data_IF_289118214671
#
_entry.id   IF_289118214671
#
_cell.length_a   1.000
_cell.length_b   1.000
_cell.length_c   1.000
_cell.angle_alpha   90.00
_cell.angle_beta   90.00
_cell.angle_gamma   90.00
#
_symmetry.space_group_name_H-M   'P 1'
#
loop_
_entity.id
_entity.type
_entity.pdbx_description
1 polymer ?
#
# COMPACT_ATOMS: atom_id res chain seq x y z
N UNK A 1 -25.04 -35.02 20.36
CA UNK A 1 -25.32 -34.11 21.36
C UNK A 1 -24.26 -33.35 21.53
N UNK A 2 -23.56 -31.86 21.88
CA UNK A 2 -23.15 -31.15 22.54
C UNK A 2 -21.37 -31.49 21.96
N UNK A 3 -21.29 -30.39 20.83
CA UNK A 3 -19.85 -29.84 20.69
C UNK A 3 -20.41 -28.97 19.43
N UNK A 4 -20.91 -27.57 19.39
CA UNK A 4 -20.75 -27.05 18.30
C UNK A 4 -21.69 -25.71 19.48
N UNK A 5 -20.79 -24.87 19.53
CA UNK A 5 -22.06 -24.35 20.33
C UNK A 5 -21.28 -22.97 21.38
N UNK A 6 -19.87 -23.01 21.02
CA UNK A 6 -19.00 -21.75 21.81
C UNK A 6 -17.96 -21.64 21.04
N UNK A 7 -18.22 -20.15 20.45
CA UNK A 7 -17.84 -19.89 19.27
C UNK A 7 -18.49 -18.50 18.73
N UNK A 8 -19.48 -18.14 19.39
CA UNK A 8 -20.59 -16.86 18.96
C UNK A 8 -20.49 -15.89 20.09
N UNK A 9 -20.21 -15.63 20.85
CA UNK A 9 -20.49 -15.06 22.00
C UNK A 9 -19.01 -13.73 23.02
N UNK A 10 -18.79 -13.29 21.86
CA UNK A 10 -17.94 -11.98 22.06
C UNK A 10 -17.26 -10.88 21.01
N UNK A 11 -18.46 -11.36 20.34
CA UNK A 11 -18.57 -10.35 18.72
C UNK A 11 -19.51 -9.31 18.98
N UNK A 12 -20.11 -9.41 20.01
CA UNK A 12 -21.41 -8.19 20.00
C UNK A 12 -21.40 -7.54 21.51
N UNK A 13 -20.59 -6.68 21.44
CA UNK A 13 -21.03 -5.39 22.60
C UNK A 13 -19.93 -4.21 22.28
N UNK A 14 -20.56 -3.44 21.62
CA UNK A 14 -20.29 -1.96 21.58
C UNK A 14 -21.08 -1.15 20.43
N UNK A 15 -22.34 -1.02 20.60
CA UNK A 15 -22.66 0.25 20.02
C UNK A 15 -24.20 -0.06 20.21
N UNK A 16 -24.75 0.05 21.91
CA UNK A 16 -26.71 0.38 22.13
C UNK A 16 -26.23 1.23 23.54
N UNK A 17 -25.99 2.06 23.54
CA UNK A 17 -26.45 3.22 24.67
C UNK A 17 -26.22 4.44 23.86
N UNK A 18 -27.44 5.08 23.10
CA UNK A 18 -28.51 6.63 23.63
C UNK A 18 -29.37 6.77 22.63
N UNK A 19 -30.07 6.02 22.64
CA UNK A 19 -31.82 6.26 22.49
C UNK A 19 -32.99 5.81 23.39
N UNK A 20 -32.89 6.88 24.48
CA UNK A 20 -34.14 7.00 25.00
C UNK A 20 -34.84 8.36 24.93
N UNK A 21 -35.71 8.48 24.79
CA UNK A 21 -36.39 9.50 24.54
C UNK A 21 -36.78 9.40 22.88
N UNK A 22 -37.97 8.52 22.29
CA UNK A 22 -39.01 9.31 21.51
C UNK A 22 -39.92 8.60 21.61
N UNK A 23 -41.18 8.74 21.51
CA UNK A 23 -42.67 8.33 21.89
C UNK A 23 -43.12 7.97 20.86
N UNK A 24 -44.07 7.13 20.73
CA UNK A 24 -45.18 6.72 19.41
C UNK A 24 -45.61 7.48 18.89
N UNK A 25 -45.94 6.95 17.42
CA UNK A 25 -47.41 6.89 16.60
C UNK A 25 -46.71 6.10 15.13
N UNK A 26 -47.38 5.14 14.76
CA UNK A 26 -48.37 4.43 13.85
C UNK A 26 -47.60 3.75 12.81
N UNK A 27 -47.73 2.27 12.62
CA UNK A 27 -48.50 1.44 11.49
C UNK A 27 -47.10 1.12 10.89
N UNK A 28 -46.70 0.05 10.53
CA UNK A 28 -47.08 -1.05 9.96
C UNK A 28 -46.32 -1.41 8.52
N UNK A 29 -45.48 -2.51 8.42
CA UNK A 29 -45.60 -3.51 7.33
C UNK A 29 -45.08 -3.48 6.14
N UNK A 30 -43.51 -3.90 5.74
CA UNK A 30 -42.97 -4.60 4.63
C UNK A 30 -42.60 -4.02 3.74
N UNK A 31 -41.36 -4.42 2.64
CA UNK A 31 -40.97 -4.74 1.75
C UNK A 31 -41.62 -3.45 0.61
N UNK A 32 -39.74 -3.09 -0.02
CA UNK A 32 -39.11 -3.85 -0.64
C UNK A 32 -38.01 -3.18 -1.07
N UNK A 33 -36.90 -4.09 -2.05
CA UNK A 33 -35.46 -4.17 -1.67
C UNK A 33 -35.20 -3.52 -2.93
N UNK A 34 -33.74 -3.33 -3.74
CA UNK A 34 -33.23 -3.01 -4.69
C UNK A 34 -33.11 -1.38 -5.07
N UNK A 35 -32.06 -0.46 -5.78
CA UNK A 35 -31.29 -0.98 -6.53
C UNK A 35 -29.81 -0.09 -5.90
N UNK A 36 -28.99 -0.61 -6.41
CA UNK A 36 -27.69 0.27 -6.01
C UNK A 36 -26.82 1.20 -6.94
N UNK A 37 -26.00 2.30 -6.86
CA UNK A 37 -25.14 2.59 -7.79
C UNK A 37 -25.11 4.72 -7.85
N UNK A 38 -24.25 5.35 -6.88
CA UNK A 38 -23.03 6.22 -7.50
C UNK A 38 -23.97 7.66 -8.27
N UNK A 39 -24.23 9.06 -7.27
CA UNK A 39 -23.42 9.83 -7.76
C UNK A 39 -23.33 10.82 -7.06
N UNK A 40 -21.32 10.98 -6.45
CA UNK A 40 -21.29 12.22 -5.86
C UNK A 40 -21.91 13.61 -6.18
N UNK A 41 -22.62 13.87 -7.19
CA UNK A 41 -23.53 14.98 -7.70
C UNK A 41 -24.12 15.75 -7.07
N UNK A 42 -24.74 15.11 -6.09
CA UNK A 42 -25.96 15.29 -5.51
C UNK A 42 -25.89 15.76 -3.96
N UNK A 43 -24.71 16.18 -3.45
CA UNK A 43 -24.15 16.28 -2.47
C UNK A 43 -23.60 18.11 -2.54
N UNK A 44 -23.44 18.72 -4.02
CA UNK A 44 -23.46 20.48 -4.15
C UNK A 44 -24.36 21.26 -4.20
N UNK A 45 -25.73 20.63 -4.16
CA UNK A 45 -26.66 21.70 -4.03
C UNK A 45 -27.66 21.88 -2.69
N UNK A 46 -27.38 22.63 -1.65
CA UNK A 46 -28.38 22.76 -0.86
C UNK A 46 -27.42 24.23 -0.16
N UNK A 47 -27.44 24.83 -0.68
CA UNK A 47 -27.26 26.49 0.03
C UNK A 47 -27.40 27.66 -1.57
N UNK A 48 -28.27 28.65 -0.86
CA UNK A 48 -28.80 30.12 -1.03
C UNK A 48 -30.32 29.66 -2.22
N UNK A 49 -31.44 29.20 -1.63
CA UNK A 49 -32.83 30.00 -1.61
C UNK A 49 -33.30 30.90 -0.72
N UNK A 50 -33.11 31.59 0.18
CA UNK A 50 -33.77 33.03 0.98
C UNK A 50 -33.13 33.88 0.14
N UNK A 51 -33.32 35.00 -0.40
CA UNK A 51 -33.28 36.25 0.24
C UNK A 51 -34.68 36.94 -1.55
N UNK A 52 -35.54 37.59 -1.50
CA UNK A 52 -36.04 38.84 -1.90
C UNK A 52 -35.81 39.45 -3.21
N UNK A 53 -37.00 39.44 -4.05
CA UNK A 53 -37.82 40.26 -4.06
C UNK A 53 -37.36 41.39 -5.26
N UNK A 54 -38.03 41.61 -6.02
CA UNK A 54 -38.02 42.50 -7.25
C UNK A 54 -36.55 43.70 -7.92
N UNK A 55 -36.62 43.44 -8.95
CA UNK A 55 -35.77 43.65 -9.93
C UNK A 55 -35.96 43.88 -11.51
N UNK A 56 -35.65 45.26 -12.03
CA UNK A 56 -36.46 45.52 -12.86
C UNK A 56 -35.82 44.71 -14.50
N UNK A 57 -36.46 44.91 -15.42
CA UNK A 57 -36.51 44.56 -16.77
C UNK A 57 -34.98 45.11 -17.41
N UNK A 58 -34.17 45.92 -16.83
CA UNK A 58 -33.32 46.37 -17.97
C UNK A 58 -31.26 45.84 -17.21
N UNK A 59 -31.48 44.46 -17.16
CA UNK A 59 -30.51 43.92 -16.99
C UNK A 59 -29.82 42.84 -17.91
N UNK A 60 -31.00 42.47 -18.72
CA UNK A 60 -30.58 41.19 -19.59
C UNK A 60 -30.00 41.52 -20.99
N UNK A 61 -29.33 42.56 -21.44
CA UNK A 61 -29.33 43.53 -22.50
C UNK A 61 -27.53 43.31 -22.05
N UNK A 62 -26.96 43.49 -20.99
CA UNK A 62 -25.14 43.89 -20.31
C UNK A 62 -24.85 42.56 -20.02
N UNK A 63 -25.30 41.43 -19.52
CA UNK A 63 -24.96 40.03 -19.75
C UNK A 63 -24.57 38.98 -20.96
N UNK A 64 -25.27 39.33 -21.92
CA UNK A 64 -24.87 38.44 -22.80
C UNK A 64 -23.43 39.73 -23.84
N UNK A 65 -23.43 40.48 -23.45
CA UNK A 65 -22.59 41.66 -24.18
C UNK A 65 -20.92 40.89 -23.08
N UNK A 66 -20.93 40.68 -22.20
CA UNK A 66 -19.47 40.36 -21.11
C UNK A 66 -19.25 39.13 -21.36
N UNK A 67 -20.73 38.37 -21.56
CA UNK A 67 -19.77 36.27 -21.74
C UNK A 67 -19.28 36.52 -23.15
N UNK A 68 -19.72 37.18 -24.13
CA UNK A 68 -19.11 37.23 -25.46
C UNK A 68 -17.90 37.19 -25.63
N UNK A 69 -17.51 38.55 -25.06
CA UNK A 69 -15.70 38.63 -24.92
C UNK A 69 -14.86 38.22 -24.48
N UNK A 70 -15.25 37.28 -22.84
CA UNK A 70 -14.77 36.81 -22.27
C UNK A 70 -14.42 35.29 -23.37
N UNK A 71 -15.31 34.65 -24.01
CA UNK A 71 -14.99 33.21 -24.86
C UNK A 71 -14.09 33.38 -25.89
N UNK A 72 -14.47 34.96 -26.54
CA UNK A 72 -13.12 35.01 -27.77
C UNK A 72 -11.61 35.65 -26.82
N UNK A 73 -11.92 36.26 -25.96
CA UNK A 73 -10.14 36.31 -25.22
C UNK A 73 -10.25 35.13 -24.64
N UNK A 74 -10.64 34.07 -24.20
CA UNK A 74 -10.15 32.22 -23.86
C UNK A 74 -9.82 31.74 -25.01
N UNK A 75 -10.42 31.98 -26.44
CA UNK A 75 -10.00 31.22 -27.90
C UNK A 75 -8.69 32.35 -28.40
N UNK A 76 -8.23 33.46 -27.91
CA UNK A 76 -7.33 33.70 -28.52
C UNK A 76 -6.11 34.06 -27.63
N UNK A 77 -6.41 33.27 -27.07
CA UNK A 77 -4.71 33.29 -25.65
C UNK A 77 -4.52 31.54 -26.35
N UNK A 78 -5.49 30.94 -26.05
CA UNK A 78 -5.24 29.59 -26.63
C UNK A 78 -4.57 29.05 -28.57
N UNK A 79 -4.98 30.25 -29.32
CA UNK A 79 -3.68 30.29 -30.71
C UNK A 79 -2.71 30.56 -30.17
N UNK A 80 -1.87 31.26 -29.04
CA UNK A 80 -0.47 31.90 -29.38
C UNK A 80 0.18 31.33 -28.43
N UNK A 81 -0.23 29.99 -27.82
CA UNK A 81 0.54 28.99 -27.21
C UNK A 81 0.82 28.32 -28.44
N UNK A 82 0.08 28.11 -29.21
CA UNK A 82 0.35 26.98 -30.44
C UNK A 82 1.55 27.20 -31.01
N UNK A 83 2.21 27.96 -31.00
CA UNK A 83 3.37 28.75 -31.87
C UNK A 83 4.85 28.74 -31.09
N UNK A 84 4.83 28.65 -29.94
CA UNK A 84 6.09 28.64 -29.30
C UNK A 84 6.34 26.84 -28.67
N UNK A 85 7.05 26.46 -29.90
CA UNK A 85 8.16 25.27 -29.40
C UNK A 85 9.41 25.14 -29.02
N UNK A 86 9.30 24.93 -27.53
CA UNK A 86 10.31 24.53 -27.06
C UNK A 86 10.54 23.51 -26.61
N UNK A 87 10.49 22.46 -27.39
CA UNK A 87 10.84 20.88 -27.35
C UNK A 87 12.23 20.77 -26.67
N UNK A 88 12.02 20.82 -24.97
CA UNK A 88 13.11 20.37 -24.42
C UNK A 88 13.25 19.10 -24.99
N UNK A 89 14.40 18.62 -25.19
CA UNK A 89 15.13 16.90 -25.36
C UNK A 89 14.38 16.69 -23.66
N UNK A 90 13.28 15.66 -23.45
CA UNK A 90 12.85 15.10 -22.51
C UNK A 90 14.18 13.94 -22.38
N UNK A 91 15.40 14.51 -21.71
CA UNK A 91 16.22 13.29 -21.24
C UNK A 91 15.40 12.16 -20.76
N UNK A 92 14.35 11.83 -21.29
CA UNK A 92 13.73 10.36 -21.00
C UNK A 92 15.09 9.34 -19.88
N UNK A 93 15.55 9.61 -18.66
CA UNK A 93 16.16 9.07 -18.09
C UNK A 93 15.74 7.86 -18.42
N UNK A 94 16.56 6.68 -18.99
CA UNK A 94 16.00 5.64 -19.23
C UNK A 94 16.53 4.44 -18.46
N UNK A 95 15.86 4.84 -16.87
CA UNK A 95 16.11 4.07 -15.90
C UNK A 95 15.62 2.53 -16.48
N UNK A 96 16.94 1.81 -16.24
CA UNK A 96 17.00 0.36 -17.22
C UNK A 96 15.94 -0.45 -16.12
N UNK A 97 14.96 -0.58 -16.83
CA UNK A 97 13.49 -1.57 -15.97
C UNK A 97 14.06 -2.40 -14.66
N UNK A 98 15.51 -2.72 -14.71
CA UNK A 98 16.26 -3.83 -14.49
C UNK A 98 17.19 -3.59 -13.64
N UNK A 99 17.58 -2.14 -13.53
CA UNK A 99 18.56 -1.61 -12.63
C UNK A 99 18.50 -1.73 -10.88
N UNK A 100 19.02 -2.07 -9.97
CA UNK A 100 19.53 -1.79 -8.97
C UNK A 100 19.11 -0.97 -8.22
N UNK A 101 17.92 -0.32 -7.39
CA UNK A 101 17.79 0.73 -6.90
C UNK A 101 18.72 1.05 -5.72
N UNK A 102 18.92 2.62 -5.97
CA UNK A 102 19.96 3.55 -5.18
C UNK A 102 19.86 2.69 -3.55
N UNK A 103 19.03 2.95 -3.25
CA UNK A 103 18.56 2.45 -1.60
C UNK A 103 19.24 1.02 -1.48
N UNK A 104 18.87 0.53 -2.13
CA UNK A 104 19.66 -0.89 -2.11
C UNK A 104 20.79 -0.76 -2.28
N UNK A 105 21.29 -0.27 -3.32
CA UNK A 105 23.20 -0.19 -3.44
C UNK A 105 23.68 0.15 -2.06
N UNK A 106 22.60 1.17 -1.37
CA UNK A 106 23.76 2.05 -0.61
C UNK A 106 23.92 1.31 0.95
N UNK A 107 22.58 0.66 1.24
CA UNK A 107 22.22 -0.39 2.07
C UNK A 107 23.34 -1.64 1.84
N UNK A 108 23.52 -1.97 1.18
CA UNK A 108 23.98 -2.89 0.96
C UNK A 108 25.53 -3.12 0.92
N UNK A 109 26.45 -1.71 0.74
CA UNK A 109 27.73 -1.58 1.05
C UNK A 109 28.08 -1.12 2.54
N UNK A 110 26.85 -0.34 2.79
CA UNK A 110 26.93 -0.27 4.96
C UNK A 110 26.82 -1.51 5.55
N UNK A 111 26.14 -2.59 4.81
CA UNK A 111 26.06 -4.03 5.56
C UNK A 111 27.06 -5.40 4.95
N UNK A 112 28.04 -4.91 4.13
CA UNK A 112 28.56 -4.93 3.29
C UNK A 112 27.81 -6.35 2.72
N UNK A 113 26.67 -6.21 2.50
CA UNK A 113 26.37 -7.68 1.58
C UNK A 113 25.90 -7.48 -0.51
N UNK A 114 25.95 -8.25 -1.20
CA UNK A 114 25.45 -8.35 -2.43
C UNK A 114 24.42 -7.53 -2.95
N UNK A 115 24.48 -6.30 -3.50
CA UNK A 115 22.90 -5.42 -3.98
C UNK A 115 22.44 -6.02 -4.45
N UNK A 116 22.76 -6.63 -5.68
CA UNK A 116 21.96 -7.13 -6.31
C UNK A 116 21.01 -8.60 -5.86
N UNK A 117 22.03 -9.42 -4.70
CA UNK A 117 21.37 -10.52 -3.82
C UNK A 117 20.23 -9.95 -3.20
N UNK A 118 20.73 -8.89 -2.41
CA UNK A 118 19.79 -7.91 -1.48
C UNK A 118 18.16 -7.81 -2.32
N UNK A 119 18.58 -6.89 -3.45
CA UNK A 119 17.54 -6.70 -3.93
C UNK A 119 16.74 -7.79 -4.74
N UNK A 120 17.59 -8.94 -4.84
CA UNK A 120 16.28 -9.69 -5.44
C UNK A 120 15.89 -10.84 -4.19
N UNK A 121 16.51 -11.09 -2.98
CA UNK A 121 15.05 -11.24 -1.93
C UNK A 121 14.15 -10.44 -2.07
N UNK A 122 14.67 -9.24 -1.84
CA UNK A 122 13.36 -8.26 -1.99
C UNK A 122 12.28 -8.63 -2.69
N UNK A 123 12.58 -8.77 -4.26
CA UNK A 123 11.70 -9.18 -5.26
C UNK A 123 10.94 -10.60 -5.04
N UNK A 124 11.98 -11.60 -4.56
CA UNK A 124 10.81 -12.44 -4.34
C UNK A 124 10.16 -12.41 -2.69
N UNK A 125 10.40 -11.45 -1.82
CA UNK A 125 9.34 -11.46 -0.88
C UNK A 125 8.75 -10.49 -0.70
N UNK A 126 8.74 -9.45 -1.37
CA UNK A 126 7.08 -8.10 -1.90
C UNK A 126 6.53 -7.39 -2.87
N UNK A 127 7.47 -8.48 -4.27
CA UNK A 127 6.76 -7.94 -5.07
C UNK A 127 5.94 -8.03 -4.99
N UNK A 128 4.43 -6.68 -5.34
CA UNK A 128 2.88 -6.82 -5.47
C UNK A 128 2.51 -7.22 -6.64
N UNK A 129 1.82 -8.37 -6.82
CA UNK A 129 1.51 -9.19 -8.29
C UNK A 129 0.62 -8.19 -8.98
N UNK A 130 0.05 -6.92 -8.27
CA UNK A 130 -1.07 -6.13 -9.80
C UNK A 130 0.11 -5.45 -10.27
N UNK A 131 0.98 -4.49 -9.58
CA UNK A 131 1.97 -3.19 -10.07
C UNK A 131 3.29 -3.94 -10.72
N UNK A 132 3.48 -5.22 -10.54
CA UNK A 132 4.81 -5.73 -10.31
C UNK A 132 6.33 -5.19 -9.91
N UNK A 133 6.41 -4.68 -9.23
CA UNK A 133 7.34 -4.05 -8.16
C UNK A 133 7.31 -4.56 -6.67
N UNK A 134 8.21 -4.27 -6.13
CA UNK A 134 8.64 -4.30 -4.42
C UNK A 134 7.83 -3.28 -3.92
N UNK A 135 7.28 -3.75 -3.23
CA UNK A 135 6.59 -3.33 -2.44
C UNK A 135 6.45 -2.80 -1.01
N UNK A 136 7.05 -2.14 -0.42
CA UNK A 136 7.37 -1.57 1.20
C UNK A 136 6.14 -1.61 2.09
N UNK A 137 4.71 -1.26 1.75
CA UNK A 137 4.01 -1.66 3.03
C UNK A 137 3.15 -2.74 2.52
N UNK A 138 3.78 -4.27 2.55
CA UNK A 138 3.81 -5.17 2.53
C UNK A 138 3.32 -6.35 3.73
N UNK A 139 2.71 -6.80 3.88
CA UNK A 139 2.30 -7.08 5.62
C UNK A 139 1.71 -9.16 4.72
N UNK A 140 2.92 -10.24 4.99
CA UNK A 140 2.16 -11.73 5.41
C UNK A 140 1.96 -11.98 6.68
N UNK A 141 0.49 -12.33 6.72
CA UNK A 141 -0.02 -13.22 7.91
C UNK A 141 -0.02 -14.97 7.31
N UNK A 142 0.28 -15.62 7.52
CA UNK A 142 0.66 -17.11 7.65
C UNK A 142 0.23 -17.65 6.13
N UNK A 143 1.21 -17.16 5.18
CA UNK A 143 1.42 -17.22 3.77
C UNK A 143 0.31 -16.41 3.03
N UNK A 144 -0.49 -15.35 3.49
CA UNK A 144 -1.12 -14.85 3.30
C UNK A 144 -0.78 -13.67 2.97
N UNK A 145 -0.06 -12.63 1.47
CA UNK A 145 0.27 -11.70 1.48
C UNK A 145 -0.87 -10.16 1.52
N UNK A 146 -0.76 -9.14 1.56
CA UNK A 146 -1.58 -7.57 1.73
C UNK A 146 -0.57 -6.62 1.21
N UNK A 147 -1.06 -5.68 0.63
CA UNK A 147 -0.26 -4.84 -0.09
C UNK A 147 -1.47 -3.35 0.07
N UNK A 148 -0.81 -2.58 1.30
CA UNK A 148 -1.71 -1.52 1.59
C UNK A 148 -1.03 -0.58 1.13
N UNK A 149 -1.63 0.38 0.67
CA UNK A 149 -1.36 1.63 -0.42
C UNK A 149 -0.30 2.45 -0.21
N UNK A 150 -0.53 2.66 1.45
CA UNK A 150 0.44 3.44 2.62
C UNK A 150 0.61 2.77 3.37
N UNK A 151 1.66 3.78 4.41
CA UNK A 151 2.33 3.20 5.34
C UNK A 151 1.91 3.37 6.38
N UNK A 152 1.00 4.46 6.90
CA UNK A 152 0.02 4.36 7.69
C UNK A 152 -1.00 2.84 7.85
N UNK A 153 -1.72 2.47 6.81
CA UNK A 153 -2.69 1.17 6.86
C UNK A 153 -2.10 0.22 6.93
N UNK A 154 -0.87 0.22 6.33
CA UNK A 154 0.03 -1.06 7.30
C UNK A 154 -0.22 -1.27 8.25
N UNK A 155 0.85 0.16 8.74
CA UNK A 155 0.91 0.05 10.84
C UNK A 155 -0.82 -0.21 11.18
N UNK A 156 -1.41 0.66 10.63
CA UNK A 156 -3.00 0.50 11.20
C UNK A 156 -2.71 -1.38 11.18
N UNK A 157 -2.76 -1.94 10.17
CA UNK A 157 -3.02 -3.31 9.90
C UNK A 157 -1.90 -4.75 10.99
N UNK A 158 -0.68 -4.02 11.21
CA UNK A 158 0.06 -4.51 12.10
C UNK A 158 -0.82 -4.02 13.58
N UNK A 159 -0.89 -3.21 13.88
CA UNK A 159 -1.41 -2.69 15.28
C UNK A 159 -2.75 -3.73 15.18
N UNK A 160 -3.53 -3.88 14.68
CA UNK A 160 -4.54 -4.31 14.68
C UNK A 160 -4.05 -6.12 15.08
N UNK A 161 -3.56 -6.62 14.19
CA UNK A 161 -2.89 -8.12 14.07
C UNK A 161 -2.16 -8.18 15.76
N UNK A 162 -1.34 -7.53 16.20
CA UNK A 162 -0.49 -7.37 17.82
C UNK A 162 -1.64 -7.23 18.77
N UNK A 163 -2.90 -6.50 19.05
CA UNK A 163 -3.50 -6.31 20.00
C UNK A 163 -4.23 -7.40 19.73
N UNK A 164 -4.47 -8.76 19.24
CA UNK A 164 -5.01 -9.50 18.86
C UNK A 164 -3.90 -10.52 18.93
N UNK A 165 -3.20 -10.87 19.55
CA UNK A 165 -1.73 -11.91 19.53
C UNK A 165 -1.45 -12.56 18.87
N UNK A 166 -1.58 -11.83 17.18
CA UNK A 166 -1.33 -12.38 15.47
C UNK A 166 0.00 -11.74 15.78
N UNK A 167 1.48 -12.29 16.21
CA UNK A 167 2.60 -12.16 16.26
C UNK A 167 3.79 -12.72 14.87
N UNK A 168 2.71 -14.10 14.33
CA UNK A 168 3.50 -14.70 12.87
C UNK A 168 3.30 -13.63 11.75
N UNK A 169 3.81 -12.39 12.01
CA UNK A 169 3.39 -11.24 11.14
C UNK A 169 4.85 -10.69 10.22
N UNK A 170 5.22 -11.12 8.33
CA UNK A 170 6.28 -10.90 8.13
C UNK A 170 5.90 -8.81 7.58
N UNK A 171 7.03 -8.29 7.66
CA UNK A 171 6.57 -6.84 7.59
C UNK A 171 7.59 -6.50 6.88
N UNK A 172 7.35 -5.69 5.22
CA UNK A 172 7.91 -4.94 4.77
C UNK A 172 8.72 -5.12 3.20
N UNK A 173 9.77 -4.74 2.98
CA UNK A 173 10.68 -4.97 1.92
C UNK A 173 10.70 -6.63 1.60
N UNK A 174 11.85 -6.52 2.88
CA UNK A 174 12.48 -7.72 3.09
C UNK A 174 11.58 -9.17 3.87
N UNK A 175 10.29 -8.77 4.11
CA UNK A 175 9.48 -9.78 4.68
C UNK A 175 10.39 -10.44 6.49
N UNK A 176 10.63 -9.50 7.16
CA UNK A 176 11.16 -10.15 8.08
C UNK A 176 10.13 -10.03 9.40
N UNK A 177 9.70 -11.34 9.65
CA UNK A 177 9.06 -11.41 10.81
C UNK A 177 8.94 -11.20 11.59
N UNK A 178 8.36 -10.49 12.55
CA UNK A 178 7.71 -9.68 13.87
C UNK A 178 7.95 -10.52 14.94
N UNK A 179 7.43 -12.03 15.04
CA UNK A 179 7.51 -13.01 15.98
C UNK A 179 9.48 -13.49 16.41
N UNK A 180 9.67 -13.89 15.37
CA UNK A 180 11.69 -13.86 15.44
C UNK A 180 12.42 -12.91 15.54
N UNK A 181 11.83 -11.93 15.44
CA UNK A 181 13.05 -10.69 14.60
C UNK A 181 12.64 -8.91 15.22
N UNK A 182 11.40 -9.19 16.14
CA UNK A 182 10.98 -8.23 17.09
C UNK A 182 11.91 -7.18 17.59
N UNK A 183 12.94 -7.56 17.97
CA UNK A 183 14.24 -6.68 18.88
C UNK A 183 14.97 -6.07 17.37
N UNK A 184 14.95 -6.58 16.42
CA UNK A 184 16.03 -6.30 15.69
C UNK A 184 14.90 -5.05 14.32
N UNK A 185 13.41 -5.46 14.47
CA UNK A 185 12.32 -4.45 14.10
C UNK A 185 12.32 -3.12 15.20
N UNK A 186 12.64 -3.04 16.43
CA UNK A 186 12.03 -2.36 17.16
C UNK A 186 10.88 -2.19 17.51
N UNK A 187 9.94 -1.74 16.65
CA UNK A 187 8.88 -0.85 16.57
C UNK A 187 8.11 -1.12 15.12
N UNK A 188 6.62 -1.15 15.03
CA UNK A 188 5.97 -1.44 13.47
C UNK A 188 5.89 -0.47 12.66
N UNK A 189 6.15 0.87 13.17
CA UNK A 189 6.06 2.09 12.70
C UNK A 189 8.02 2.04 11.95
N UNK A 190 8.92 2.18 12.47
CA UNK A 190 10.13 1.84 12.54
C UNK A 190 10.53 0.19 10.88
N UNK A 191 9.71 -0.63 11.64
CA UNK A 191 9.85 -1.80 10.90
C UNK A 191 9.39 -1.83 9.26
N UNK A 192 8.31 -0.75 9.04
CA UNK A 192 7.92 -0.32 7.46
C UNK A 192 8.59 0.75 6.94
N UNK A 193 9.80 1.44 7.43
CA UNK A 193 10.57 1.76 7.17
C UNK A 193 11.75 1.49 5.45
N UNK A 194 11.20 2.09 4.76
CA UNK A 194 12.06 1.28 3.67
C UNK A 194 13.63 0.99 3.85
N UNK A 195 14.16 1.95 4.22
CA UNK A 195 15.79 2.25 4.05
C UNK A 195 15.64 0.68 5.63
N UNK A 196 15.33 1.31 7.09
CA UNK A 196 15.35 0.37 8.00
C UNK A 196 14.86 -1.05 7.66
N UNK A 197 14.03 -1.22 7.25
CA UNK A 197 13.74 -3.07 7.08
C UNK A 197 14.78 -3.42 5.97
N UNK A 198 15.04 -2.91 4.86
CA UNK A 198 16.53 -3.57 3.96
C UNK A 198 17.64 -3.75 5.13
N UNK A 199 17.77 -2.59 5.89
CA UNK A 199 18.77 -2.87 6.63
C UNK A 199 18.88 -4.45 7.61
N UNK A 200 17.63 -3.82 7.98
CA UNK A 200 17.82 -5.50 9.13
C UNK A 200 17.48 -6.67 8.09
N UNK A 201 16.86 -6.88 7.11
CA UNK A 201 16.89 -8.12 6.30
C UNK A 201 18.41 -8.36 6.16
N UNK A 202 19.38 -7.32 5.44
CA UNK A 202 20.53 -7.24 5.21
C UNK A 202 21.73 -7.85 6.35
N UNK A 203 21.03 -7.41 7.56
CA UNK A 203 22.00 -7.58 8.66
C UNK A 203 21.80 -9.49 8.68
N UNK A 204 20.54 -9.75 8.75
CA UNK A 204 20.42 -11.26 8.24
C UNK A 204 20.94 -11.88 7.27
N UNK A 205 21.51 -11.92 6.78
CA UNK A 205 22.15 -12.07 5.45
C UNK A 205 23.01 -12.26 6.02
N UNK A 206 23.55 -10.76 6.10
CA UNK A 206 25.07 -11.12 6.85
C UNK A 206 25.55 -12.03 8.18
N UNK A 207 24.69 -11.77 8.79
CA UNK A 207 25.20 -12.74 9.98
C UNK A 207 24.98 -14.20 9.90
N UNK A 208 24.06 -14.67 8.84
CA UNK A 208 24.30 -16.14 7.76
C UNK A 208 25.51 -16.05 7.38
N UNK A 209 25.80 -15.02 6.38
CA UNK A 209 27.33 -15.08 5.92
C UNK A 209 28.34 -15.32 6.55
N UNK A 210 28.25 -14.50 7.16
CA UNK A 210 29.62 -14.80 8.58
C UNK A 210 29.94 -16.46 9.26
N UNK A 211 28.85 -16.95 9.45
CA UNK A 211 29.24 -18.24 9.59
C UNK A 211 29.21 -19.61 8.88
N UNK A 212 28.60 -19.03 7.69
CA UNK A 212 28.68 -20.05 6.23
C UNK A 212 29.69 -19.61 5.00
N UNK A 213 29.90 -18.61 4.81
CA UNK A 213 31.06 -18.04 3.90
C UNK A 213 30.68 -18.26 2.53
N UNK A 214 29.06 -18.53 2.36
CA UNK A 214 28.19 -18.53 0.67
C UNK A 214 26.91 -17.89 0.88
N UNK A 215 27.03 -16.92 0.01
CA UNK A 215 26.02 -16.14 -0.77
C UNK A 215 24.39 -16.70 -0.82
N UNK A 216 24.37 -17.75 -1.62
CA UNK A 216 23.71 -18.79 -1.95
C UNK A 216 23.16 -19.43 -1.14
N UNK A 217 23.82 -20.01 0.11
CA UNK A 217 23.74 -21.36 1.10
C UNK A 217 22.56 -20.17 1.97
N UNK A 218 23.17 -18.61 1.69
CA UNK A 218 22.28 -17.88 2.96
C UNK A 218 21.26 -17.31 2.65
N UNK A 219 21.22 -17.42 0.81
CA UNK A 219 19.99 -16.90 -0.01
C UNK A 219 19.00 -18.01 0.96
N UNK A 220 18.86 -19.17 0.82
CA UNK A 220 18.30 -20.23 1.10
C UNK A 220 17.85 -19.83 2.10
N UNK A 221 18.64 -20.22 3.39
CA UNK A 221 18.65 -20.05 4.61
C UNK A 221 17.48 -18.93 4.99
N UNK A 222 17.63 -17.19 4.14
CA UNK A 222 16.91 -16.62 4.57
C UNK A 222 15.61 -17.13 4.66
N UNK A 223 14.90 -17.41 4.09
CA UNK A 223 13.33 -17.99 3.95
C UNK A 223 13.35 -19.15 4.86
N UNK A 224 13.93 -20.15 4.81
CA UNK A 224 13.72 -21.58 6.26
C UNK A 224 14.79 -22.51 6.42
N UNK A 225 15.25 -22.18 7.62
CA UNK A 225 16.09 -23.05 8.23
C UNK A 225 16.11 -24.62 7.58
N UNK A 226 17.16 -24.87 6.70
CA UNK A 226 17.95 -26.32 6.01
C UNK A 226 18.15 -27.74 7.18
N UNK A 227 17.98 -27.22 8.49
CA UNK A 227 17.73 -28.16 9.64
C UNK A 227 17.03 -29.49 9.36
N UNK A 228 16.00 -29.47 8.53
CA UNK A 228 15.46 -31.04 8.21
C UNK A 228 15.54 -31.21 6.25
N UNK A 229 15.14 -32.61 6.11
CA UNK A 229 15.30 -32.67 4.45
C UNK A 229 13.87 -31.54 3.49
N UNK A 230 12.71 -31.54 4.21
CA UNK A 230 12.21 -30.82 3.44
C UNK A 230 12.27 -29.37 3.53
N UNK A 231 12.69 -28.94 4.62
CA UNK A 231 13.36 -27.65 4.86
C UNK A 231 14.52 -27.29 3.92
N UNK A 232 15.11 -28.35 3.63
CA UNK A 232 16.57 -28.15 2.57
C UNK A 232 15.91 -27.52 1.11
N UNK A 233 15.10 -28.84 1.15
CA UNK A 233 14.20 -28.35 -0.53
C UNK A 233 13.66 -27.28 -0.69
N UNK A 234 12.99 -26.75 0.46
CA UNK A 234 12.28 -25.53 0.48
C UNK A 234 13.41 -24.05 -0.06
N UNK A 235 14.35 -24.29 1.19
CA UNK A 235 15.51 -23.30 0.92
C UNK A 235 16.38 -23.89 -0.31
N UNK A 236 16.60 -24.85 -1.21
CA UNK A 236 16.72 -24.74 -2.60
C UNK A 236 15.75 -24.52 -3.53
N UNK A 237 14.81 -24.69 -3.14
CA UNK A 237 13.51 -23.78 -4.52
C UNK A 237 13.96 -22.63 -4.61
N UNK A 238 13.89 -22.17 -3.08
CA UNK A 238 13.74 -20.45 -3.08
C UNK A 238 14.64 -19.67 -3.24
N UNK A 239 16.18 -20.60 -3.00
CA UNK A 239 17.49 -19.75 -3.58
C UNK A 239 17.45 -19.72 -5.17
N UNK A 240 17.15 -20.87 -5.63
CA UNK A 240 16.75 -20.91 -6.97
C UNK A 240 15.91 -19.51 -7.74
N UNK A 241 14.82 -19.12 -7.23
CA UNK A 241 13.83 -18.30 -7.58
C UNK A 241 14.51 -17.12 -7.44
N UNK A 242 15.72 -16.68 -6.46
CA UNK A 242 15.99 -15.51 -6.42
C UNK A 242 16.87 -15.24 -6.84
N UNK A 243 17.99 -16.66 -7.33
CA UNK A 243 18.67 -16.74 -8.57
C UNK A 243 18.57 -15.96 -9.82
N UNK A 244 17.03 -16.30 -10.39
CA UNK A 244 16.52 -16.32 -11.12
C UNK A 244 16.23 -14.70 -11.27
N UNK A 245 15.75 -13.78 -9.87
CA UNK A 245 16.07 -12.29 -9.87
C UNK A 245 17.35 -11.73 -9.92
N UNK A 246 18.20 -12.14 -9.72
CA UNK A 246 19.22 -11.40 -9.67
C UNK A 246 20.30 -11.72 -10.79
N UNK A 247 20.13 -12.57 -11.83
CA UNK A 247 20.22 -13.14 -13.29
C UNK A 247 19.61 -11.68 -14.25
N UNK A 248 18.66 -11.40 -13.74
CA UNK A 248 17.38 -10.75 -14.57
C UNK A 248 17.93 -9.05 -14.04
N UNK A 249 18.61 -8.89 -13.12
CA UNK A 249 19.35 -7.65 -12.38
C UNK A 249 20.38 -7.10 -13.06
N UNK A 250 20.43 -6.24 -13.92
CA UNK A 250 21.48 -5.62 -14.64
C UNK A 250 22.22 -4.43 -13.86
#
# INVERSE_FOLDING_TARGET
MARESISKSKYLTICSQNIQNIHLSTLSWWLVCMTNVYSWVLRKMHSSSHHQCNMSIKTAYGFTYIYSIKIFLKFLVISIILSSSLSSPAYANTYSKNSIPALYVKVAKQEGVPANLLYAISRAESTNPKIKKVWPWTINVRGKGYYFPTRKKAYAAIMLLLANDITLVDIGLMQTNWYWHKDKLKDPWKALSPEYNIQTGAKILRECYERKQDWFYCAGEYHTKSNTPERAARAKRYRENVLSYMRATK
#
